data_IF_156152440823
#
_entry.id   IF_156152440823
#
_cell.length_a   1.000
_cell.length_b   1.000
_cell.length_c   1.000
_cell.angle_alpha   90.00
_cell.angle_beta   90.00
_cell.angle_gamma   90.00
#
_symmetry.space_group_name_H-M   'P 1'
#
loop_
_entity.id
_entity.type
_entity.pdbx_description
1 polymer ?
#
# COMPACT_ATOMS: atom_id res chain seq x y z
N UNK A 1 12.38 -9.49 26.74
CA UNK A 1 12.04 -8.16 27.84
C UNK A 1 13.07 -7.57 28.19
N UNK A 2 14.54 -7.84 28.18
CA UNK A 2 15.66 -6.45 28.18
C UNK A 2 15.39 -5.54 26.61
N UNK A 3 15.68 -6.06 25.65
CA UNK A 3 15.32 -4.89 24.02
C UNK A 3 14.15 -4.27 24.75
N UNK A 4 12.62 -4.78 24.82
CA UNK A 4 11.56 -4.50 25.07
C UNK A 4 11.44 -3.12 26.11
N UNK A 5 12.04 -3.78 27.30
CA UNK A 5 12.34 -2.19 28.18
C UNK A 5 13.27 -1.16 27.66
N UNK A 6 14.42 -1.38 27.27
CA UNK A 6 15.10 -0.35 27.18
C UNK A 6 14.72 0.54 25.65
N UNK A 7 13.75 -0.29 24.42
CA UNK A 7 12.67 0.15 23.61
C UNK A 7 11.80 1.13 23.76
N UNK A 8 11.15 0.28 25.02
CA UNK A 8 10.38 1.78 25.47
C UNK A 8 10.78 2.83 26.25
N UNK A 9 11.30 3.24 26.97
CA UNK A 9 12.54 4.03 27.40
C UNK A 9 12.58 5.27 26.47
N UNK A 10 13.36 4.46 24.86
CA UNK A 10 13.34 5.66 24.18
C UNK A 10 11.98 5.77 23.60
N UNK A 11 10.87 5.35 23.53
CA UNK A 11 9.82 5.79 23.11
C UNK A 11 9.17 6.67 23.81
N UNK A 12 8.99 6.46 25.33
CA UNK A 12 8.86 7.20 25.84
C UNK A 12 9.12 8.87 26.16
N UNK A 13 10.02 9.20 25.12
CA UNK A 13 11.06 10.19 25.05
C UNK A 13 10.21 10.81 23.59
N UNK A 14 9.77 9.79 22.67
CA UNK A 14 9.62 10.39 21.59
C UNK A 14 8.02 10.43 21.64
N UNK A 15 7.28 10.19 22.31
CA UNK A 15 5.79 10.29 23.08
C UNK A 15 5.57 11.60 23.62
N UNK A 16 6.64 12.03 24.69
CA UNK A 16 6.32 13.04 25.93
C UNK A 16 6.72 14.49 24.68
N UNK A 17 7.69 14.62 23.52
CA UNK A 17 8.25 15.55 22.76
C UNK A 17 7.18 15.17 21.57
N UNK A 18 6.42 14.43 21.20
CA UNK A 18 5.17 14.94 20.53
C UNK A 18 4.14 15.51 20.83
N UNK A 19 4.05 15.53 21.89
CA UNK A 19 2.94 16.49 23.32
C UNK A 19 1.54 16.03 22.62
N UNK A 20 0.77 16.74 21.88
CA UNK A 20 -0.43 16.76 20.99
C UNK A 20 -0.66 16.24 20.40
N UNK A 21 0.35 15.69 19.45
CA UNK A 21 0.60 14.63 17.68
C UNK A 21 0.55 13.67 18.41
N UNK A 22 -0.19 12.40 17.25
CA UNK A 22 -0.14 10.66 17.17
C UNK A 22 1.24 10.58 16.53
N UNK A 23 2.00 9.57 16.99
CA UNK A 23 2.83 8.89 16.80
C UNK A 23 2.69 7.58 16.20
N UNK A 24 3.10 7.27 14.97
CA UNK A 24 3.16 6.16 14.12
C UNK A 24 4.72 5.46 14.05
N UNK A 25 4.40 4.29 14.24
CA UNK A 25 6.02 3.66 14.16
C UNK A 25 5.87 2.72 13.15
N UNK A 26 7.26 2.60 12.06
CA UNK A 26 7.18 1.80 10.66
C UNK A 26 7.62 0.81 11.26
N UNK A 27 6.69 -0.12 11.63
CA UNK A 27 6.87 -1.57 11.99
C UNK A 27 7.06 -2.65 10.69
N UNK A 28 8.09 -2.38 9.66
CA UNK A 28 7.91 -3.42 8.25
C UNK A 28 9.02 -3.55 8.48
N UNK A 29 8.89 -5.20 7.81
CA UNK A 29 9.98 -6.30 7.79
C UNK A 29 10.05 -6.90 8.60
N UNK A 30 11.27 -7.79 9.13
CA UNK A 30 11.25 -8.18 10.33
C UNK A 30 10.93 -7.85 11.59
N UNK A 31 10.11 -7.54 11.88
CA UNK A 31 9.57 -6.91 13.34
C UNK A 31 9.41 -7.95 14.49
N UNK A 32 10.70 -8.04 15.72
CA UNK A 32 9.91 -9.14 16.94
C UNK A 32 8.41 -9.35 17.27
N UNK A 33 8.47 -10.13 17.45
CA UNK A 33 6.55 -10.83 18.13
C UNK A 33 6.12 -9.50 19.36
N UNK A 34 7.10 -9.20 19.93
CA UNK A 34 6.94 -8.13 21.57
C UNK A 34 7.13 -7.01 21.17
N UNK A 35 7.21 -6.57 19.56
CA UNK A 35 7.36 -4.70 19.24
C UNK A 35 6.16 -4.83 19.21
N UNK A 36 5.18 -4.97 18.09
CA UNK A 36 3.77 -4.82 17.44
C UNK A 36 3.18 -4.51 18.88
N UNK A 37 2.84 -5.71 19.82
CA UNK A 37 1.79 -5.96 21.01
C UNK A 37 2.44 -4.39 22.06
N UNK A 38 3.81 -4.49 22.11
CA UNK A 38 4.61 -3.57 22.81
C UNK A 38 4.12 -1.54 22.15
N UNK A 39 4.25 -1.76 20.71
CA UNK A 39 3.62 -0.34 20.56
C UNK A 39 2.10 0.17 20.75
N UNK A 40 1.67 -0.89 20.88
CA UNK A 40 -0.12 -0.81 20.85
C UNK A 40 -0.40 -0.48 21.88
N UNK A 41 0.93 -0.80 23.09
CA UNK A 41 0.48 -0.88 24.56
C UNK A 41 0.80 0.97 24.22
N UNK A 42 1.28 1.32 24.43
CA UNK A 42 2.01 2.91 24.31
C UNK A 42 0.80 4.01 23.48
N UNK A 43 0.37 3.25 22.51
CA UNK A 43 -0.68 4.25 22.03
C UNK A 43 0.04 4.56 20.82
N UNK A 44 0.94 3.81 19.99
CA UNK A 44 1.82 3.99 18.96
C UNK A 44 1.02 3.26 18.06
N UNK A 45 0.61 3.63 16.80
CA UNK A 45 -0.14 2.85 15.82
C UNK A 45 1.35 2.40 14.44
N UNK A 46 1.07 0.87 14.27
CA UNK A 46 2.01 0.52 13.29
C UNK A 46 1.53 0.41 12.18
N UNK A 47 2.26 0.19 11.02
CA UNK A 47 1.97 -0.27 9.60
C UNK A 47 1.01 -1.30 9.25
N UNK A 48 0.19 -1.60 8.11
CA UNK A 48 -0.80 -2.83 7.49
C UNK A 48 0.05 -2.58 6.41
N UNK A 49 0.79 -3.47 5.86
CA UNK A 49 0.74 -3.43 4.12
C UNK A 49 0.08 -4.73 3.81
N UNK A 50 -1.33 -5.02 3.00
CA UNK A 50 -2.16 -6.04 2.74
C UNK A 50 -1.47 -7.37 2.66
N UNK A 51 -0.98 -6.88 1.60
CA UNK A 51 0.34 -8.23 0.75
C UNK A 51 1.20 -8.64 1.51
N UNK A 52 1.52 -8.09 2.85
CA UNK A 52 2.97 -8.77 3.92
C UNK A 52 2.08 -9.04 5.25
N UNK A 53 0.70 -9.04 5.26
CA UNK A 53 -0.37 -9.13 6.20
C UNK A 53 -0.74 -10.91 6.20
N UNK A 54 0.40 -11.57 6.34
CA UNK A 54 0.34 -13.07 6.00
C UNK A 54 0.08 -13.90 7.55
N UNK A 55 -1.31 -14.80 7.75
CA UNK A 55 -0.80 -15.74 9.14
C UNK A 55 -1.06 -16.80 8.62
N UNK A 56 -0.57 -17.90 9.35
CA UNK A 56 -0.49 -19.32 8.37
C UNK A 56 -0.93 -19.08 6.73
N UNK A 57 -0.80 -18.81 6.05
CA UNK A 57 -0.33 -18.81 4.29
C UNK A 57 -2.21 -18.22 4.08
N UNK A 58 -2.72 -17.53 5.18
CA UNK A 58 -3.69 -16.60 4.35
C UNK A 58 -3.54 -15.24 4.88
N UNK A 59 -3.87 -14.30 4.08
CA UNK A 59 -3.88 -12.43 4.13
C UNK A 59 -4.70 -12.26 4.36
N UNK A 60 -4.36 -11.29 6.06
CA UNK A 60 -5.41 -11.17 7.05
C UNK A 60 -6.36 -10.08 6.20
N UNK A 61 -7.71 -9.92 6.49
CA UNK A 61 -8.66 -9.15 6.14
C UNK A 61 -8.53 -7.35 6.45
N UNK A 62 -9.10 -6.47 5.81
CA UNK A 62 -8.85 -5.34 6.29
C UNK A 62 -9.64 -5.20 7.86
N UNK A 63 -10.83 -5.60 7.41
CA UNK A 63 -11.97 -6.05 8.85
C UNK A 63 -11.27 -6.33 9.87
N UNK A 64 -10.07 -7.13 10.25
CA UNK A 64 -9.55 -8.10 10.88
C UNK A 64 -8.14 -7.07 11.73
N UNK A 65 -8.08 -5.93 10.90
CA UNK A 65 -7.02 -5.20 11.16
C UNK A 65 -7.22 -4.74 12.32
N UNK A 66 -6.26 -4.31 13.34
CA UNK A 66 -6.39 -3.57 14.67
C UNK A 66 -5.95 -2.14 14.01
N UNK A 67 -7.43 -1.28 15.28
CA UNK A 67 -7.98 0.06 14.70
C UNK A 67 -6.76 0.66 15.22
N UNK A 68 -5.87 0.25 15.79
CA UNK A 68 -4.86 1.07 16.19
C UNK A 68 -3.68 0.73 15.17
N UNK A 69 -3.78 1.10 14.14
CA UNK A 69 -2.54 0.74 12.64
C UNK A 69 -2.83 2.23 11.57
N UNK A 70 -2.09 1.96 10.44
CA UNK A 70 -1.98 2.87 9.58
C UNK A 70 -1.90 1.63 8.36
N UNK A 71 -3.11 1.62 7.54
CA UNK A 71 -2.96 0.71 6.07
C UNK A 71 -2.34 1.83 4.78
N UNK A 72 -2.07 0.72 4.39
CA UNK A 72 -1.40 1.49 2.91
C UNK A 72 -0.77 0.18 2.03
N UNK A 73 -0.88 0.16 0.75
CA UNK A 73 -0.68 -0.70 -0.62
C UNK A 73 0.74 -0.54 -0.82
N UNK A 74 1.27 0.74 -0.42
CA UNK A 74 2.24 0.72 -1.04
C UNK A 74 3.34 1.96 0.09
N UNK A 75 4.85 2.13 0.19
CA UNK A 75 5.54 3.04 0.10
C UNK A 75 6.53 3.40 -0.58
N UNK A 76 7.43 4.62 -0.62
CA UNK A 76 8.48 5.55 -1.16
C UNK A 76 9.31 4.32 -1.77
N UNK A 77 9.10 3.03 -1.02
CA UNK A 77 10.08 1.88 -0.85
C UNK A 77 9.76 0.92 -1.57
N UNK A 78 8.71 0.66 -2.38
CA UNK A 78 7.75 -0.31 -3.10
C UNK A 78 7.56 0.31 -4.59
N UNK A 79 7.60 -1.15 -5.31
CA UNK A 79 7.07 -0.82 -6.70
C UNK A 79 5.70 -0.01 -6.33
N UNK A 80 5.16 1.28 -7.31
CA UNK A 80 2.97 1.37 -7.12
C UNK A 80 2.53 0.22 -7.84
N UNK A 81 1.36 0.22 -7.40
CA UNK A 81 0.41 -1.05 -8.03
C UNK A 81 0.67 -0.90 -9.61
N UNK A 82 0.23 -0.15 -10.26
CA UNK A 82 0.07 0.22 -11.34
C UNK A 82 1.82 -0.72 -12.24
N UNK A 83 2.74 -0.01 -11.53
CA UNK A 83 4.16 -0.67 -11.52
C UNK A 83 4.44 -2.05 -11.70
N UNK A 84 3.27 -2.64 -10.73
CA UNK A 84 3.22 -4.21 -10.50
C UNK A 84 2.56 -4.74 -11.71
N UNK A 85 1.18 -4.33 -11.59
CA UNK A 85 0.40 -4.65 -13.06
C UNK A 85 1.12 -4.73 -13.86
N UNK A 86 1.87 -3.19 -14.46
CA UNK A 86 2.84 -3.67 -15.73
C UNK A 86 3.52 -4.80 -15.71
N UNK A 87 4.59 -5.17 -14.77
CA UNK A 87 5.57 -6.31 -14.86
C UNK A 87 4.72 -7.84 -15.11
N UNK A 88 3.61 -7.55 -14.25
CA UNK A 88 3.23 -8.95 -13.66
C UNK A 88 2.29 -9.20 -15.64
N UNK A 89 1.94 -8.63 -16.42
CA UNK A 89 0.64 -9.01 -17.23
C UNK A 89 1.41 -8.35 -18.96
N UNK A 90 1.58 -6.97 -18.42
CA UNK A 90 1.78 -6.51 -19.75
C UNK A 90 3.35 -6.15 -19.99
N UNK A 91 4.17 -6.09 -19.47
CA UNK A 91 5.83 -6.38 -19.63
C UNK A 91 6.49 -7.32 -18.74
N UNK A 92 6.98 -8.41 -18.63
CA UNK A 92 7.58 -9.40 -17.57
C UNK A 92 8.63 -9.24 -17.60
N UNK A 93 9.59 -9.55 -16.72
CA UNK A 93 10.58 -9.03 -16.09
C UNK A 93 11.01 -10.22 -15.45
N UNK A 94 12.41 -10.48 -15.06
CA UNK A 94 12.87 -11.10 -14.28
C UNK A 94 12.05 -11.41 -12.47
N UNK A 95 11.32 -10.26 -12.24
CA UNK A 95 10.98 -10.02 -11.62
C UNK A 95 9.37 -10.38 -11.19
N UNK A 96 9.06 -10.91 -12.46
CA UNK A 96 7.50 -10.47 -12.60
C UNK A 96 6.77 -12.17 -11.79
N UNK A 97 7.26 -12.86 -11.34
CA UNK A 97 6.70 -13.92 -10.52
C UNK A 97 6.50 -13.31 -9.36
N UNK A 98 7.30 -12.61 -8.46
CA UNK A 98 7.15 -11.47 -7.58
C UNK A 98 6.04 -10.45 -7.73
N UNK A 99 6.27 -10.15 -8.53
CA UNK A 99 4.98 -8.84 -9.21
C UNK A 99 3.58 -9.53 -8.63
N UNK A 100 3.54 -10.77 -9.53
CA UNK A 100 1.94 -11.45 -9.68
C UNK A 100 1.42 -12.28 -8.43
N UNK A 101 3.02 -12.61 -7.46
CA UNK A 101 2.31 -13.17 -5.88
C UNK A 101 1.91 -11.35 -5.29
N UNK A 102 2.50 -10.93 -5.21
CA UNK A 102 2.11 -9.52 -4.51
C UNK A 102 0.59 -8.97 -4.79
N UNK A 103 0.48 -9.27 -6.20
CA UNK A 103 -1.34 -8.75 -6.39
C UNK A 103 -2.22 -9.78 -6.06
N UNK A 104 -1.47 -10.81 -6.33
CA UNK A 104 -2.74 -12.20 -5.44
C UNK A 104 -2.71 -12.14 -4.26
N UNK A 105 -2.04 -11.71 -3.54
CA UNK A 105 -2.41 -11.53 -2.11
C UNK A 105 -3.25 -10.00 -1.72
N UNK A 106 -2.61 -8.82 -2.91
CA UNK A 106 -3.55 -7.81 -2.87
C UNK A 106 -5.13 -8.33 -3.03
N UNK A 107 -5.44 -9.04 -4.68
CA UNK A 107 -6.84 -9.55 -4.99
C UNK A 107 -7.27 -10.27 -3.64
N UNK A 108 -7.01 -11.34 -3.32
CA UNK A 108 -7.28 -11.54 -2.26
C UNK A 108 -7.90 -10.67 -0.88
N UNK A 109 -6.85 -9.81 -0.42
CA UNK A 109 -7.19 -8.87 1.25
C UNK A 109 -8.48 -8.01 0.16
N UNK A 110 -9.19 -7.99 -1.23
CA UNK A 110 -9.94 -7.25 -1.94
C UNK A 110 -11.16 -7.80 -2.25
N UNK A 111 -11.07 -9.47 -1.90
CA UNK A 111 -12.03 -10.16 -2.21
C UNK A 111 -12.08 -10.08 -3.84
N UNK A 112 -11.41 -9.79 -4.44
CA UNK A 112 -11.41 -9.71 -6.20
C UNK A 112 -10.84 -11.17 -6.73
N UNK A 113 -11.77 -11.73 -7.60
CA UNK A 113 -11.34 -13.02 -7.87
C UNK A 113 -10.03 -13.12 -8.88
N UNK A 114 -8.89 -13.84 -8.55
CA UNK A 114 -7.47 -13.76 -8.99
C UNK A 114 -7.10 -14.51 -10.47
N UNK A 115 -8.42 -14.77 -11.04
CA UNK A 115 -8.20 -14.88 -12.28
C UNK A 115 -7.48 -13.63 -13.21
N UNK A 116 -6.09 -13.81 -13.30
CA UNK A 116 -5.77 -12.49 -13.63
C UNK A 116 -4.85 -13.54 -14.46
N UNK A 117 -5.06 -14.59 -15.37
CA UNK A 117 -3.94 -15.47 -15.98
C UNK A 117 -3.06 -14.72 -16.44
N UNK A 118 -1.48 -14.90 -17.27
CA UNK A 118 -1.10 -14.65 -18.16
C UNK A 118 -1.46 -14.90 -19.08
N UNK A 119 -1.28 -13.82 -20.75
CA UNK A 119 -1.52 -15.03 -21.98
C UNK A 119 -0.76 -15.36 -21.96
N UNK A 120 -1.02 -17.51 -22.72
CA UNK A 120 -0.09 -18.56 -22.45
C UNK A 120 0.49 -18.65 -23.50
N UNK A 121 0.36 -17.67 -24.99
CA UNK A 121 0.95 -18.30 -26.09
C UNK A 121 1.21 -16.34 -26.75
N UNK A 122 1.24 -15.63 -26.53
CA UNK A 122 2.35 -14.65 -27.16
C UNK A 122 1.18 -13.74 -28.08
N UNK A 123 0.27 -13.95 -28.41
CA UNK A 123 -1.36 -13.23 -28.27
C UNK A 123 -1.90 -12.90 -27.51
N UNK A 124 -2.29 -12.03 -27.09
CA UNK A 124 -2.60 -11.22 -25.73
C UNK A 124 -4.14 -12.76 -25.74
N UNK A 125 -4.31 -13.03 -25.01
CA UNK A 125 -5.52 -13.73 -24.19
C UNK A 125 -5.55 -12.62 -23.70
N UNK A 126 -6.87 -11.29 -23.86
CA UNK A 126 -7.11 -10.54 -23.10
C UNK A 126 -7.33 -11.04 -21.96
N UNK A 127 -7.03 -11.06 -20.67
CA UNK A 127 -6.70 -10.97 -19.66
C UNK A 127 -8.08 -9.59 -19.63
N UNK A 128 -9.48 -10.04 -18.95
CA UNK A 128 -10.85 -9.22 -19.23
C UNK A 128 -10.63 -8.49 -18.19
N UNK A 129 -10.00 -7.73 -16.84
CA UNK A 129 -9.80 -7.13 -16.31
C UNK A 129 -8.62 -6.18 -16.40
N UNK A 130 -9.22 -5.19 -16.46
CA UNK A 130 -9.01 -3.57 -16.77
C UNK A 130 -8.31 -3.25 -15.28
N UNK A 131 -6.95 -3.06 -15.44
CA UNK A 131 -6.53 -2.32 -13.88
C UNK A 131 -7.21 -0.77 -13.93
N UNK A 132 -7.32 -0.08 -14.22
CA UNK A 132 -8.12 1.25 -13.76
C UNK A 132 -9.79 0.95 -13.70
N UNK A 133 -10.72 0.30 -13.96
CA UNK A 133 -11.81 0.17 -14.24
C UNK A 133 -12.56 -1.01 -13.37
N UNK A 134 -11.75 -2.46 -12.98
CA UNK A 134 -11.95 -3.42 -12.29
C UNK A 134 -10.84 -3.25 -11.04
N UNK A 135 -9.68 -3.92 -11.38
CA UNK A 135 -8.88 -3.88 -10.12
C UNK A 135 -8.70 -2.65 -8.99
N UNK A 136 -8.30 -1.54 -9.69
CA UNK A 136 -8.17 -0.19 -8.96
C UNK A 136 -8.94 0.13 -7.65
N UNK A 137 -10.13 0.51 -8.13
CA UNK A 137 -11.79 0.28 -7.66
C UNK A 137 -11.86 -0.46 -6.60
N UNK A 138 -11.73 -1.96 -6.65
CA UNK A 138 -11.77 -2.84 -5.57
C UNK A 138 -10.59 -3.20 -4.63
N UNK A 139 -9.25 -2.83 -5.09
CA UNK A 139 -7.88 -2.87 -4.06
C UNK A 139 -8.35 -1.39 -3.36
N UNK A 140 -9.42 -0.17 -3.78
CA UNK A 140 -8.97 0.67 -2.92
C UNK A 140 -9.86 1.00 -1.80
N UNK A 141 -11.57 0.57 -2.52
CA UNK A 141 -12.76 0.16 -1.72
C UNK A 141 -11.86 -0.66 -0.22
N UNK A 142 -11.40 -1.75 -0.40
CA UNK A 142 -11.08 -2.88 0.55
C UNK A 142 -10.13 -2.22 1.51
N UNK A 143 -9.27 -1.50 0.69
CA UNK A 143 -8.09 -0.17 1.70
C UNK A 143 -9.21 0.48 2.83
N UNK A 144 -10.01 1.37 1.98
CA UNK A 144 -10.78 2.33 2.70
C UNK A 144 -12.25 1.11 3.37
N UNK A 145 -12.21 0.39 3.72
CA UNK A 145 -13.13 -0.72 4.57
C UNK A 145 -12.29 -1.09 5.61
N UNK A 146 -10.93 -1.18 5.45
CA UNK A 146 -10.16 -1.70 6.24
C UNK A 146 -10.78 -0.91 7.79
N UNK A 147 -10.40 -1.99 8.98
CA UNK A 147 -10.58 -1.00 10.20
C UNK A 147 -9.53 -0.17 11.24
N UNK A 148 -8.51 0.10 9.41
CA UNK A 148 -7.23 0.42 10.71
C UNK A 148 -7.86 2.23 11.08
N UNK A 149 -6.92 3.04 11.67
CA UNK A 149 -7.16 4.12 12.18
C UNK A 149 -7.10 5.15 10.41
N UNK A 150 -6.10 5.19 9.97
CA UNK A 150 -5.76 5.39 8.91
C UNK A 150 -5.17 4.43 7.65
N UNK A 151 -6.24 5.08 6.70
CA UNK A 151 -5.42 4.53 5.12
C UNK A 151 -4.67 5.54 4.91
N UNK A 152 -3.94 4.99 3.56
CA UNK A 152 -2.80 5.91 3.04
C UNK A 152 -2.68 5.59 1.50
N UNK A 153 -3.07 6.78 0.90
CA UNK A 153 -3.24 6.18 -0.71
C UNK A 153 -1.80 6.97 -1.18
N UNK A 154 -0.64 6.35 -1.62
CA UNK A 154 0.17 7.11 -2.15
C UNK A 154 0.04 7.73 -3.47
N UNK A 155 0.72 8.89 -3.76
CA UNK A 155 0.57 10.01 -4.63
C UNK A 155 0.60 8.82 -6.04
N UNK A 156 2.01 7.72 -6.03
CA UNK A 156 2.18 6.95 -6.97
C UNK A 156 0.90 6.02 -7.64
N UNK A 157 0.20 5.86 -6.67
CA UNK A 157 -1.05 4.88 -6.71
C UNK A 157 -2.21 5.67 -7.43
N UNK A 158 -2.65 6.48 -6.38
CA UNK A 158 -3.71 7.86 -6.42
C UNK A 158 -3.47 8.43 -7.86
N UNK A 159 -2.64 8.32 -8.47
CA UNK A 159 -2.07 8.99 -10.06
C UNK A 159 -1.99 7.66 -11.04
N UNK A 160 -2.43 6.72 -10.69
CA UNK A 160 -1.56 5.38 -11.53
C UNK A 160 -0.27 5.43 -11.87
N UNK A 161 0.84 6.13 -11.31
CA UNK A 161 2.26 5.93 -11.42
C UNK A 161 2.93 4.83 -11.59
N UNK A 162 3.87 4.73 -12.61
CA UNK A 162 4.57 3.21 -12.74
C UNK A 162 6.26 3.86 -12.24
N UNK A 163 6.52 4.75 -11.98
CA UNK A 163 8.02 5.34 -11.47
C UNK A 163 7.84 4.95 -9.96
N UNK A 164 8.74 4.65 -9.68
CA UNK A 164 9.62 5.11 -8.21
C UNK A 164 10.28 6.12 -7.26
N UNK A 165 10.31 6.39 -6.28
CA UNK A 165 11.08 7.29 -5.71
C UNK A 165 12.36 7.13 -5.67
N UNK A 166 12.27 6.05 -4.72
CA UNK A 166 13.63 4.75 -4.44
C UNK A 166 13.39 3.76 -4.86
N UNK A 167 14.20 3.25 -4.59
CA UNK A 167 14.94 1.47 -5.08
C UNK A 167 15.64 1.01 -3.27
N UNK A 168 15.38 0.67 -2.48
CA UNK A 168 15.62 -0.12 -1.52
C UNK A 168 17.19 -0.50 -1.47
N UNK A 169 17.98 -0.95 -1.21
CA UNK A 169 19.61 -1.19 -1.41
C UNK A 169 20.51 -0.88 -2.76
N UNK A 170 19.95 0.23 -2.76
CA UNK A 170 21.31 0.75 -4.32
C UNK A 170 21.36 2.50 -4.00
N UNK A 171 22.40 2.75 -4.25
CA UNK A 171 22.98 3.69 -4.53
C UNK A 171 22.41 4.64 -5.76
N UNK A 172 22.01 4.52 -6.41
CA UNK A 172 21.60 4.46 -7.76
C UNK A 172 21.34 6.11 -7.62
N UNK A 173 21.89 7.14 -8.34
CA UNK A 173 21.47 8.53 -8.88
C UNK A 173 20.16 8.89 -9.16
N UNK A 174 19.29 8.07 -9.73
CA UNK A 174 17.70 8.16 -9.67
C UNK A 174 16.93 8.39 -8.78
N UNK A 175 17.45 7.63 -6.90
CA UNK A 175 17.52 7.88 -6.00
C UNK A 175 16.41 8.85 -5.55
N UNK A 176 15.59 9.60 -5.15
CA UNK A 176 14.92 10.59 -5.16
C UNK A 176 15.32 12.16 -5.51
N UNK A 177 15.64 11.48 -6.79
CA UNK A 177 15.36 12.70 -7.86
C UNK A 177 14.11 12.72 -8.67
N UNK A 178 13.25 11.81 -8.77
CA UNK A 178 11.97 11.45 -9.54
C UNK A 178 10.98 12.86 -9.12
N UNK A 179 10.41 13.79 -9.92
CA UNK A 179 9.52 15.14 -9.61
C UNK A 179 8.30 14.42 -10.36
N UNK A 180 7.13 15.02 -10.10
CA UNK A 180 5.71 14.78 -10.60
C UNK A 180 5.87 15.73 -11.96
N UNK A 181 5.49 15.40 -13.31
CA UNK A 181 6.24 16.19 -14.56
C UNK A 181 4.55 16.96 -15.02
N UNK A 182 3.65 17.26 -13.49
CA UNK A 182 2.29 18.34 -13.92
C UNK A 182 2.44 18.80 -11.99
N UNK A 183 1.95 20.09 -13.03
CA UNK A 183 2.12 20.64 -11.31
C UNK A 183 0.81 20.54 -10.87
N UNK A 184 0.09 20.67 -9.25
CA UNK A 184 -1.39 20.47 -8.97
C UNK A 184 -2.19 21.09 -9.42
N UNK A 185 -2.31 22.79 -10.08
CA UNK A 185 -2.88 22.92 -11.58
C UNK A 185 -3.60 22.09 -12.50
N UNK A 186 -2.45 21.90 -13.13
CA UNK A 186 -2.24 20.85 -14.20
C UNK A 186 -3.46 19.28 -13.68
N UNK A 187 -3.35 18.99 -12.80
CA UNK A 187 -3.60 18.07 -12.44
C UNK A 187 -5.13 18.03 -11.85
N UNK A 188 -5.36 19.50 -11.54
CA UNK A 188 -6.76 19.70 -11.67
C UNK A 188 -7.52 19.90 -12.72
N UNK A 189 -6.64 20.25 -13.75
CA UNK A 189 -7.41 20.55 -14.75
C UNK A 189 -7.33 19.37 -15.46
N UNK A 190 -7.38 18.27 -15.44
CA UNK A 190 -6.81 17.08 -16.35
C UNK A 190 -8.29 15.86 -16.05
N UNK A 191 -8.86 15.98 -17.01
CA UNK A 191 -10.39 15.05 -17.49
C UNK A 191 -9.94 13.86 -16.45
N UNK A 192 -8.92 12.96 -17.19
CA UNK A 192 -8.41 11.79 -16.21
C UNK A 192 -8.44 11.67 -14.65
N UNK A 193 -7.28 12.61 -14.29
CA UNK A 193 -7.42 12.74 -13.18
C UNK A 193 -8.69 13.07 -12.28
N UNK A 194 -9.65 14.05 -12.68
CA UNK A 194 -10.72 14.23 -12.02
C UNK A 194 -11.67 13.14 -12.00
N UNK A 195 -11.49 12.45 -12.94
CA UNK A 195 -12.57 11.20 -13.37
C UNK A 195 -11.99 10.23 -11.95
N UNK A 196 -10.42 9.71 -12.08
CA UNK A 196 -10.30 8.60 -10.92
C UNK A 196 -10.01 9.73 -9.44
N UNK A 197 -10.05 10.77 -9.08
CA UNK A 197 -10.59 11.43 -7.43
C UNK A 197 -12.05 11.30 -7.39
N UNK A 198 -12.72 11.01 -8.43
CA UNK A 198 -14.08 11.02 -8.15
C UNK A 198 -14.64 9.65 -8.12
N UNK A 199 -13.84 8.76 -8.21
CA UNK A 199 -14.17 7.29 -8.28
C UNK A 199 -13.60 6.91 -6.39
N UNK A 200 -12.38 7.47 -6.37
CA UNK A 200 -11.55 7.65 -4.95
C UNK A 200 -12.82 8.79 -4.02
N UNK A 201 -12.92 9.05 -4.35
CA UNK A 201 -14.02 10.47 -3.17
C UNK A 201 -15.39 9.08 -3.33
N UNK A 202 -15.96 9.05 -4.11
CA UNK A 202 -17.12 8.26 -4.13
C UNK A 202 -16.43 6.98 -2.81
N UNK A 203 -15.77 6.26 -3.39
CA UNK A 203 -15.24 5.09 -2.31
C UNK A 203 -14.97 5.36 -0.69
N UNK A 204 -14.46 6.91 -0.81
CA UNK A 204 -13.99 7.26 0.47
C UNK A 204 -15.35 7.36 1.42
N UNK A 205 -16.23 8.04 0.49
CA UNK A 205 -18.00 8.45 0.98
C UNK A 205 -18.44 6.71 1.77
N UNK A 206 -18.29 6.24 0.73
CA UNK A 206 -19.39 4.77 0.54
C UNK A 206 -18.71 3.98 2.10
N UNK A 207 -17.43 3.54 2.35
CA UNK A 207 -16.52 3.58 3.94
C UNK A 207 -16.83 4.25 4.69
N UNK A 208 -17.45 5.51 4.95
CA UNK A 208 -17.15 6.66 5.72
C UNK A 208 -15.74 7.23 6.96
N UNK A 209 -15.08 7.27 5.73
CA UNK A 209 -13.52 7.86 5.35
C UNK A 209 -13.47 9.66 6.06
N UNK A 210 -14.64 9.78 5.13
CA UNK A 210 -14.67 11.49 4.69
C UNK A 210 -15.20 12.07 6.45
#
# INVERSE_FOLDING_TARGET
EANKRDGEEYLRVVLEEAGATRVIGEDLGTVPDYVRPNLRSLGVAGFKIPQWEVHDEQVTLGDEYERLSVATYTTHDHKPIRALWEEAFERPTATSEQSRFELAKIAVFAGFDPKMDPPQDGFAAANKVDFEKDFYPAIMEALFKSNAWIAVVMITDLLARKYRFNVPGTTAKSNWTRRMQRSVAQLRSSRKTQARIRVIHELLEKSGRT
#
